data_IF_645842599788
#
_entry.id   IF_645842599788
#
_cell.length_a   1.000
_cell.length_b   1.000
_cell.length_c   1.000
_cell.angle_alpha   90.00
_cell.angle_beta   90.00
_cell.angle_gamma   90.00
#
_symmetry.space_group_name_H-M   'P 1'
#
loop_
_entity.id
_entity.type
_entity.pdbx_description
1 polymer ?
#
# COMPACT_ATOMS: atom_id res chain seq x y z
N UNK A 1 3.53 11.40 16.97
CA UNK A 1 3.82 10.63 15.42
C UNK A 1 3.01 11.90 14.68
N UNK A 2 2.54 12.54 15.01
CA UNK A 2 1.48 13.26 14.23
C UNK A 2 2.38 14.78 14.21
N UNK A 3 3.40 15.08 15.24
CA UNK A 3 4.15 16.22 15.01
C UNK A 3 4.85 16.02 13.94
N UNK A 4 5.30 15.13 13.00
CA UNK A 4 6.18 15.10 11.46
C UNK A 4 5.17 14.77 10.90
N UNK A 5 3.84 15.24 10.69
CA UNK A 5 2.88 14.89 9.68
C UNK A 5 2.81 16.11 8.81
N UNK A 6 3.17 16.30 7.49
CA UNK A 6 3.21 17.47 7.02
C UNK A 6 2.02 18.17 6.58
N UNK A 7 1.72 19.84 6.58
CA UNK A 7 0.86 19.98 5.82
C UNK A 7 0.36 19.50 4.49
N UNK A 8 -0.70 19.97 4.74
CA UNK A 8 -1.59 19.51 3.16
C UNK A 8 -0.67 20.13 1.52
N UNK A 9 -0.02 21.29 1.86
CA UNK A 9 0.69 22.22 0.98
C UNK A 9 1.75 21.28 0.92
N UNK A 10 1.98 21.25 1.69
CA UNK A 10 3.65 20.47 1.56
C UNK A 10 4.12 19.20 1.24
N UNK A 11 3.32 18.76 0.40
CA UNK A 11 3.30 17.28 -0.30
C UNK A 11 4.81 17.33 -1.12
N UNK A 12 5.57 16.49 -1.30
CA UNK A 12 6.66 16.42 -2.52
C UNK A 12 6.46 15.46 -3.07
N UNK A 13 7.49 15.01 -4.31
CA UNK A 13 7.34 13.70 -4.93
C UNK A 13 7.95 13.11 -3.61
N UNK A 14 8.67 12.86 -2.93
CA UNK A 14 9.00 11.77 -1.79
C UNK A 14 7.96 11.16 -0.98
N UNK A 15 7.10 11.76 -0.71
CA UNK A 15 6.07 11.48 -0.20
C UNK A 15 5.00 10.47 -0.42
N UNK A 16 5.17 10.71 -2.11
CA UNK A 16 4.51 9.33 -3.10
C UNK A 16 5.53 8.26 -2.98
N UNK A 17 6.86 8.38 -2.91
CA UNK A 17 7.55 7.38 -2.92
C UNK A 17 7.40 6.19 -1.72
N UNK A 18 7.27 7.28 -1.03
CA UNK A 18 7.31 6.88 0.80
C UNK A 18 6.27 5.87 1.09
N UNK A 19 4.76 6.43 0.67
CA UNK A 19 3.47 5.88 0.89
C UNK A 19 3.71 4.32 -0.38
N UNK A 20 4.15 4.76 -1.28
CA UNK A 20 4.11 3.43 -1.87
C UNK A 20 5.39 2.13 -1.42
N UNK A 21 6.55 2.50 -0.99
CA UNK A 21 7.37 1.96 -0.53
C UNK A 21 6.76 1.14 1.31
N UNK A 22 5.48 1.87 2.12
CA UNK A 22 4.72 1.54 2.97
C UNK A 22 4.13 0.25 2.57
N UNK A 23 3.48 0.90 1.44
CA UNK A 23 2.58 -0.18 1.20
C UNK A 23 2.80 -1.40 0.51
N UNK A 24 4.10 -1.34 -0.01
CA UNK A 24 4.77 -2.72 -0.72
C UNK A 24 5.20 -3.57 0.52
N UNK A 25 5.52 -3.29 1.77
CA UNK A 25 5.97 -3.60 3.00
C UNK A 25 4.97 -4.30 3.42
N UNK A 26 3.91 -3.75 3.41
CA UNK A 26 2.54 -4.17 3.97
C UNK A 26 2.02 -5.26 3.12
N UNK A 27 1.86 -5.40 1.84
CA UNK A 27 1.63 -6.55 1.12
C UNK A 27 2.33 -7.63 0.95
N UNK A 28 3.48 -7.18 0.87
CA UNK A 28 4.64 -8.40 1.07
C UNK A 28 4.41 -9.57 2.88
N UNK A 29 4.26 -8.30 4.06
CA UNK A 29 3.72 -8.94 4.80
C UNK A 29 2.44 -9.88 5.24
N UNK A 30 1.57 -9.25 4.66
CA UNK A 30 0.03 -9.98 4.38
C UNK A 30 0.30 -11.27 3.27
N UNK A 31 1.32 -11.45 2.57
CA UNK A 31 1.07 -12.34 1.86
C UNK A 31 1.93 -13.43 2.76
N UNK A 32 3.70 -12.82 3.12
CA UNK A 32 4.18 -13.63 3.69
C UNK A 32 3.46 -14.53 5.51
N UNK A 33 2.91 -13.28 5.94
CA UNK A 33 2.74 -14.04 7.52
C UNK A 33 1.15 -14.08 7.28
N UNK A 34 0.19 -13.57 6.76
CA UNK A 34 -0.90 -14.02 7.07
C UNK A 34 -1.89 -14.97 5.88
N UNK A 35 -1.26 -14.50 4.61
CA UNK A 35 -1.96 -15.51 3.33
C UNK A 35 -1.28 -16.68 3.78
N UNK A 36 -0.08 -16.96 4.23
CA UNK A 36 0.43 -18.05 3.97
C UNK A 36 0.40 -19.06 5.43
N UNK A 37 -0.28 -18.12 6.08
CA UNK A 37 -0.46 -18.47 8.08
C UNK A 37 -1.51 -20.02 7.42
N UNK A 38 -0.69 -21.30 8.29
CA UNK A 38 -1.61 -22.54 8.27
C UNK A 38 -3.32 -22.33 8.53
N UNK A 39 -3.45 -21.51 9.49
CA UNK A 39 -4.83 -21.25 9.74
C UNK A 39 -5.69 -21.11 7.99
N UNK A 40 -5.00 -19.57 7.65
CA UNK A 40 -5.64 -19.52 6.27
C UNK A 40 -5.63 -20.29 5.52
N UNK A 41 -4.57 -20.93 5.28
CA UNK A 41 -4.84 -22.34 4.05
C UNK A 41 -5.96 -23.58 4.77
N UNK A 42 -5.55 -23.33 6.00
CA UNK A 42 -7.21 -24.79 6.08
C UNK A 42 -8.38 -23.83 6.21
N UNK A 43 -8.90 -22.87 6.20
CA UNK A 43 -10.17 -21.80 6.22
C UNK A 43 -9.78 -21.26 4.70
N UNK A 44 -10.64 -21.84 3.80
CA UNK A 44 -10.54 -21.05 2.51
C UNK A 44 -11.19 -19.84 2.55
N UNK A 45 -12.44 -19.93 3.19
CA UNK A 45 -13.14 -18.95 3.51
C UNK A 45 -12.17 -17.27 3.76
N UNK A 46 -11.45 -17.76 4.86
CA UNK A 46 -10.51 -16.61 5.26
C UNK A 46 -9.91 -16.20 4.54
N UNK A 47 -9.24 -17.38 3.99
CA UNK A 47 -7.99 -17.11 2.81
C UNK A 47 -8.44 -16.14 1.87
N UNK A 48 -9.73 -16.72 1.00
CA UNK A 48 -10.32 -16.06 0.08
C UNK A 48 -10.46 -14.38 0.69
N UNK A 49 -11.16 -14.24 2.05
CA UNK A 49 -11.60 -12.57 2.36
C UNK A 49 -10.25 -11.91 2.52
N UNK A 50 -8.94 -12.20 2.55
CA UNK A 50 -7.46 -11.84 3.05
C UNK A 50 -6.98 -11.34 1.67
N UNK A 51 -7.26 -12.62 0.71
CA UNK A 51 -6.97 -12.04 -0.44
C UNK A 51 -7.47 -10.79 -1.54
N UNK A 52 -8.83 -10.77 -0.97
CA UNK A 52 -9.55 -9.64 -1.51
C UNK A 52 -8.55 -8.06 -0.46
N UNK A 53 -8.40 -8.13 0.42
CA UNK A 53 -7.95 -7.30 0.82
C UNK A 53 -6.85 -7.05 0.38
N UNK A 54 -6.01 -8.08 0.17
CA UNK A 54 -4.67 -7.61 -0.15
C UNK A 54 -4.71 -6.94 -2.01
N UNK A 55 -5.53 -7.60 -2.39
CA UNK A 55 -6.00 -7.24 -3.88
C UNK A 55 -6.55 -5.58 -3.94
N UNK A 56 -7.22 -5.30 -3.08
CA UNK A 56 -7.44 -3.50 -2.75
C UNK A 56 -6.25 -2.96 -2.45
N UNK A 57 -5.35 -3.59 -1.41
CA UNK A 57 -4.21 -2.76 -1.02
C UNK A 57 -3.11 -2.84 -2.42
N UNK A 58 -2.89 -3.75 -2.98
CA UNK A 58 -2.26 -3.60 -4.67
C UNK A 58 -2.41 -2.52 -5.64
N UNK A 59 -3.88 -2.49 -5.52
CA UNK A 59 -5.06 -1.38 -6.55
C UNK A 59 -4.51 0.00 -6.01
N UNK A 60 -4.54 0.25 -5.00
CA UNK A 60 -3.62 1.49 -4.07
C UNK A 60 -2.69 1.45 -3.74
N UNK A 61 -1.62 0.56 -4.05
CA UNK A 61 -0.25 0.82 -4.49
C UNK A 61 -0.70 1.44 -6.22
N UNK A 62 -0.89 0.98 -7.08
CA UNK A 62 -0.87 1.58 -8.31
C UNK A 62 -1.16 3.24 -8.60
N UNK A 63 -2.50 3.16 -7.67
CA UNK A 63 -2.91 4.23 -7.63
C UNK A 63 -2.04 5.34 -7.51
N UNK A 64 -1.47 5.11 -6.10
CA UNK A 64 -0.05 6.47 -5.96
C UNK A 64 0.84 6.46 -6.50
N UNK A 65 1.74 5.39 -7.52
CA UNK A 65 2.04 5.45 -8.24
C UNK A 65 1.74 5.97 -9.94
N UNK A 66 0.39 6.20 -9.73
CA UNK A 66 -0.11 6.77 -10.83
C UNK A 66 0.14 8.19 -10.49
N UNK A 67 -0.40 8.89 -9.08
CA UNK A 67 -0.66 9.85 -8.71
C UNK A 67 1.10 10.49 -8.68
N UNK A 68 1.99 9.58 -8.16
CA UNK A 68 3.52 10.45 -8.52
C UNK A 68 3.25 10.54 -9.62
N UNK A 69 3.15 9.82 -10.79
CA UNK A 69 3.90 10.16 -12.05
C UNK A 69 2.97 11.47 -12.60
N UNK A 70 1.99 12.10 -12.25
CA UNK A 70 0.94 13.37 -12.50
C UNK A 70 1.70 14.44 -11.97
N UNK A 71 2.08 13.94 -10.39
CA UNK A 71 2.59 14.99 -9.81
C UNK A 71 3.64 15.35 -10.28
N UNK A 72 4.44 14.84 -10.67
CA UNK A 72 6.49 14.90 -10.78
C UNK A 72 6.02 15.77 -12.09
N UNK A 73 4.52 15.36 -13.29
CA UNK A 73 4.59 15.90 -14.27
C UNK A 73 3.89 17.38 -14.36
N UNK A 74 3.29 18.05 -13.68
CA UNK A 74 2.62 18.48 -13.74
C UNK A 74 3.61 19.67 -12.84
N UNK A 75 4.41 19.29 -11.68
CA UNK A 75 5.31 20.07 -11.65
C UNK A 75 6.86 20.08 -12.17
N UNK A 76 7.13 20.24 -13.59
CA UNK A 76 8.22 20.38 -14.63
C UNK A 76 8.30 21.58 -14.76
#
# INVERSE_FOLDING_TARGET
MSSNTPKKNSINSGHYLELMDRLHVVNCTIDDHILNHPLSEHHKDIQDKIGDALELLFEAYQMVGNASWEYDNENI
#
